data_IF_050178678477
#
_entry.id   IF_050178678477
#
_cell.length_a   1.000
_cell.length_b   1.000
_cell.length_c   1.000
_cell.angle_alpha   90.00
_cell.angle_beta   90.00
_cell.angle_gamma   90.00
#
_symmetry.space_group_name_H-M   'P 1'
#
loop_
_entity.id
_entity.type
_entity.pdbx_description
1 polymer ?
#
# COMPACT_ATOMS: atom_id res chain seq x y z
N UNK A 1 9.68 -36.71 30.42
CA UNK A 1 8.73 -36.40 28.80
C UNK A 1 8.16 -35.39 28.60
N UNK A 2 8.78 -34.32 28.68
CA UNK A 2 7.89 -32.66 28.59
C UNK A 2 6.88 -32.67 27.23
N UNK A 3 5.67 -32.09 27.73
CA UNK A 3 4.44 -32.24 26.52
C UNK A 3 5.01 -31.03 25.95
N UNK A 4 5.57 -30.99 24.39
CA UNK A 4 5.36 -29.52 23.50
C UNK A 4 4.50 -28.65 23.90
N UNK A 5 5.25 -27.76 24.43
CA UNK A 5 4.71 -26.69 24.92
C UNK A 5 4.17 -25.85 22.82
N UNK A 6 3.13 -25.72 22.81
CA UNK A 6 2.71 -25.25 21.48
C UNK A 6 2.64 -23.65 21.79
N UNK A 7 3.50 -23.34 21.08
CA UNK A 7 3.53 -21.86 21.15
C UNK A 7 2.49 -21.26 20.95
N UNK A 8 0.95 -20.84 20.95
CA UNK A 8 0.26 -19.93 20.33
C UNK A 8 0.53 -18.90 19.60
N UNK A 9 0.41 -18.85 18.58
CA UNK A 9 1.26 -17.58 17.75
C UNK A 9 0.14 -16.69 18.52
N UNK A 10 0.39 -15.40 18.20
CA UNK A 10 0.08 -13.79 18.67
C UNK A 10 -1.53 -13.69 17.78
N UNK A 11 -2.49 -13.79 18.16
CA UNK A 11 -3.83 -13.18 17.44
C UNK A 11 -3.32 -12.08 16.40
N UNK A 12 -3.33 -12.30 15.13
CA UNK A 12 -3.06 -11.56 14.17
C UNK A 12 -4.38 -10.22 14.05
N UNK A 13 -3.91 -8.74 14.48
CA UNK A 13 -5.24 -7.80 14.56
C UNK A 13 -5.32 -7.23 13.29
N UNK A 14 -6.63 -7.24 13.44
CA UNK A 14 -7.35 -6.82 11.51
C UNK A 14 -6.07 -5.62 11.10
N UNK A 15 -5.46 -5.15 10.18
CA UNK A 15 -4.70 -3.85 9.84
C UNK A 15 -5.49 -2.61 10.17
N UNK A 16 -5.21 -1.85 10.14
CA UNK A 16 -5.61 -0.31 9.96
C UNK A 16 -4.46 0.68 9.03
N UNK A 17 -6.01 0.55 8.03
CA UNK A 17 -5.45 2.09 6.53
C UNK A 17 -6.08 3.37 6.39
N UNK A 18 -4.77 3.86 6.93
CA UNK A 18 -5.13 5.38 7.03
C UNK A 18 -4.33 6.04 5.42
N UNK A 19 -4.41 5.37 4.49
CA UNK A 19 -3.67 5.88 2.92
C UNK A 19 -2.16 6.07 3.22
N UNK A 20 -1.93 6.41 4.30
CA UNK A 20 0.12 6.46 4.66
C UNK A 20 0.39 5.60 3.63
N UNK A 21 1.72 6.22 3.20
CA UNK A 21 2.41 4.98 2.39
C UNK A 21 3.07 3.86 3.22
N UNK A 22 3.53 4.00 4.55
CA UNK A 22 3.74 2.65 5.19
C UNK A 22 2.67 1.93 6.03
N UNK A 23 1.24 2.27 5.58
CA UNK A 23 0.29 1.43 5.49
C UNK A 23 -0.34 1.17 4.37
N UNK A 24 0.09 1.32 3.42
CA UNK A 24 -0.06 0.51 2.12
C UNK A 24 0.22 -0.11 1.50
N UNK A 25 1.52 -0.47 2.26
CA UNK A 25 2.28 -1.85 1.79
C UNK A 25 1.86 -2.78 2.51
N UNK A 26 1.53 -4.06 1.82
CA UNK A 26 1.15 -5.25 2.38
C UNK A 26 -0.72 -5.02 3.28
N UNK A 27 -1.30 -4.01 3.35
CA UNK A 27 -2.48 -3.78 3.61
C UNK A 27 -3.61 -4.77 3.06
N UNK A 28 -3.41 -4.47 1.44
CA UNK A 28 -4.35 -5.27 0.18
C UNK A 28 -3.83 -6.90 0.47
N UNK A 29 -2.85 -7.05 0.52
CA UNK A 29 -2.48 -8.72 0.79
C UNK A 29 -2.49 -8.96 2.07
N UNK A 30 -2.71 -8.95 3.13
CA UNK A 30 -2.89 -8.92 4.86
C UNK A 30 -4.76 -9.08 4.95
N UNK A 31 -5.33 -7.77 4.33
CA UNK A 31 -6.67 -8.08 4.16
C UNK A 31 -7.53 -9.44 3.57
N UNK A 32 -6.65 -9.37 2.39
CA UNK A 32 -7.06 -10.96 1.15
C UNK A 32 -6.99 -12.03 1.95
N UNK A 33 -5.81 -12.38 2.93
CA UNK A 33 -5.38 -13.67 3.49
C UNK A 33 -6.23 -13.55 4.91
N UNK A 34 -6.20 -12.63 5.50
CA UNK A 34 -7.66 -12.86 6.51
C UNK A 34 -8.78 -12.83 6.23
N UNK A 35 -9.41 -11.74 5.41
CA UNK A 35 -10.94 -11.91 5.56
C UNK A 35 -11.53 -11.74 4.12
N UNK A 36 -10.71 -11.12 2.96
CA UNK A 36 -11.30 -11.22 1.55
C UNK A 36 -11.45 -12.84 0.96
N UNK A 37 -10.43 -13.64 0.62
CA UNK A 37 -10.36 -14.80 0.23
C UNK A 37 -10.96 -15.91 1.33
N UNK A 38 -11.52 -15.63 2.98
CA UNK A 38 -11.86 -16.64 3.57
C UNK A 38 -13.31 -17.17 2.97
N UNK A 39 -13.55 -17.99 2.47
CA UNK A 39 -14.64 -18.57 1.93
C UNK A 39 -16.04 -18.68 3.60
N UNK A 40 -15.20 -19.12 4.32
CA UNK A 40 -15.83 -19.16 5.37
C UNK A 40 -16.49 -17.73 6.61
N UNK A 41 -16.62 -16.59 6.15
CA UNK A 41 -16.85 -15.76 6.04
C UNK A 41 -18.08 -14.99 5.24
N UNK A 42 -19.01 -14.44 6.03
CA UNK A 42 -20.25 -13.65 5.02
C UNK A 42 -20.05 -12.46 4.43
N UNK A 43 -20.63 -11.79 3.11
CA UNK A 43 -19.50 -10.67 2.68
C UNK A 43 -20.02 -9.84 3.34
N UNK A 44 -21.32 -9.53 4.52
CA UNK A 44 -21.78 -8.18 4.73
C UNK A 44 -20.57 -8.33 6.28
N UNK A 45 -20.40 -9.23 7.03
CA UNK A 45 -19.12 -9.40 7.52
C UNK A 45 -17.50 -9.05 7.59
N UNK A 46 -17.37 -9.62 5.93
CA UNK A 46 -16.54 -8.78 5.19
C UNK A 46 -16.37 -7.37 5.44
N UNK A 47 -17.54 -6.79 5.39
CA UNK A 47 -17.95 -5.34 5.14
C UNK A 47 -17.61 -4.67 6.08
N UNK A 48 -18.10 -5.36 7.23
CA UNK A 48 -17.62 -5.23 8.62
C UNK A 48 -16.44 -4.97 8.92
N UNK A 49 -15.67 -5.50 8.52
CA UNK A 49 -14.49 -6.09 8.90
C UNK A 49 -13.42 -4.81 7.94
N UNK A 50 -13.87 -4.73 6.82
CA UNK A 50 -13.32 -3.87 5.58
C UNK A 50 -13.62 -2.20 6.75
N UNK A 51 -15.02 -2.24 7.16
CA UNK A 51 -14.85 -0.46 7.46
C UNK A 51 -14.59 -0.56 8.93
N UNK A 52 -13.90 -1.23 9.68
CA UNK A 52 -13.57 -1.03 10.71
C UNK A 52 -11.64 -1.18 10.66
N UNK A 53 -11.15 -1.41 9.16
CA UNK A 53 -9.69 -1.21 8.81
C UNK A 53 -9.64 0.03 8.35
N UNK A 54 -10.62 0.72 8.08
CA UNK A 54 -10.30 1.72 7.41
C UNK A 54 -10.41 2.90 7.95
N UNK A 55 -9.67 3.83 7.38
CA UNK A 55 -9.88 5.64 8.16
C UNK A 55 -9.59 6.33 7.39
N UNK A 56 -9.93 7.83 7.97
CA UNK A 56 -9.69 8.95 7.12
C UNK A 56 -10.52 9.16 5.72
N UNK A 57 -9.65 9.47 5.17
CA UNK A 57 -9.43 9.66 3.39
C UNK A 57 -10.39 7.64 2.61
N UNK A 58 -9.60 6.88 3.44
CA UNK A 58 -10.21 5.26 2.68
C UNK A 58 -11.48 5.03 3.27
N UNK A 59 -11.48 5.47 4.37
CA UNK A 59 -13.15 5.18 4.87
C UNK A 59 -14.30 5.73 4.30
N UNK A 60 -13.76 7.35 4.04
CA UNK A 60 -14.71 8.31 3.60
C UNK A 60 -15.07 7.48 1.51
N UNK A 61 -14.06 7.00 1.20
CA UNK A 61 -14.29 6.67 -0.45
C UNK A 61 -15.26 5.67 -0.54
N UNK A 62 -15.33 4.50 0.83
CA UNK A 62 -16.42 3.47 0.97
C UNK A 62 -17.57 4.25 1.39
N UNK A 63 -17.82 5.27 2.34
CA UNK A 63 -18.85 5.56 2.65
C UNK A 63 -19.86 5.69 2.17
N UNK A 64 -20.12 6.25 1.06
CA UNK A 64 -21.05 6.36 -0.10
C UNK A 64 -22.30 5.00 -0.30
N UNK A 65 -21.07 3.99 -0.11
CA UNK A 65 -21.27 2.25 -1.07
C UNK A 65 -22.60 1.67 0.13
N UNK A 66 -24.05 1.75 -0.05
CA UNK A 66 -25.06 0.90 0.80
C UNK A 66 -24.43 -0.20 1.55
N UNK A 67 -24.56 -0.14 3.04
CA UNK A 67 -23.93 -1.38 3.80
C UNK A 67 -24.94 -2.42 3.29
N UNK A 68 -24.13 -3.51 3.20
CA UNK A 68 -25.19 -5.08 2.71
C UNK A 68 -23.98 -5.83 1.61
N UNK A 69 -24.79 -7.13 1.71
CA UNK A 69 -23.92 -7.92 1.37
C UNK A 69 -23.53 -7.60 -0.37
N UNK A 70 -24.33 -7.43 -0.80
CA UNK A 70 -24.51 -7.25 -2.15
C UNK A 70 -23.26 -6.11 -2.48
N UNK A 71 -22.77 -5.34 -1.87
CA UNK A 71 -22.32 -4.27 -1.78
C UNK A 71 -20.41 -4.34 -1.10
N UNK A 72 -20.49 -5.35 -0.50
CA UNK A 72 -19.47 -5.85 -0.26
C UNK A 72 -17.76 -5.32 -1.25
N UNK A 73 -18.24 -6.66 -2.46
CA UNK A 73 -17.41 -6.61 -3.54
C UNK A 73 -17.57 -5.18 -4.43
N UNK A 74 -17.71 -4.36 -4.75
CA UNK A 74 -17.82 -3.25 -4.56
C UNK A 74 -16.99 -2.16 -4.08
N UNK A 75 -17.33 -2.42 -2.67
CA UNK A 75 -16.65 -1.29 -1.61
C UNK A 75 -14.65 -1.82 -1.71
N UNK A 76 -14.63 -3.08 -1.88
CA UNK A 76 -13.45 -3.59 -2.09
C UNK A 76 -13.03 -3.25 -3.48
N UNK A 77 -13.48 -3.39 -4.57
CA UNK A 77 -13.10 -3.36 -5.75
C UNK A 77 -12.61 -1.85 -5.58
N UNK A 78 -13.21 -0.74 -5.43
CA UNK A 78 -13.09 1.00 -5.51
C UNK A 78 -12.12 1.19 -4.56
N UNK A 79 -11.69 0.15 -3.56
CA UNK A 79 -10.60 0.71 -2.35
C UNK A 79 -9.35 -0.05 -3.47
N UNK A 80 -9.27 -1.15 -3.84
CA UNK A 80 -7.87 -1.22 -4.69
C UNK A 80 -7.77 -0.24 -5.88
N UNK A 81 -8.97 0.07 -6.55
CA UNK A 81 -8.81 0.53 -7.66
C UNK A 81 -8.39 2.39 -7.43
N UNK A 82 -8.39 2.30 -6.10
CA UNK A 82 -7.68 4.26 -5.78
C UNK A 82 -6.52 3.74 -5.25
N UNK A 83 -6.28 2.81 -4.52
CA UNK A 83 -5.12 2.46 -3.75
C UNK A 83 -4.30 1.61 -4.09
N UNK A 84 -4.50 0.85 -4.85
CA UNK A 84 -3.68 -0.65 -5.34
C UNK A 84 -3.02 0.11 -7.13
N UNK A 85 -3.76 1.12 -7.66
CA UNK A 85 -2.57 1.42 -8.56
C UNK A 85 -0.75 1.36 -8.84
N UNK A 86 -0.81 0.22 -9.61
CA UNK A 86 0.85 -0.25 -9.69
C UNK A 86 1.70 1.01 -10.04
N UNK A 87 1.28 1.98 -11.07
CA UNK A 87 1.46 2.95 -11.62
C UNK A 87 1.95 4.68 -10.40
N UNK A 88 1.01 4.30 -9.37
CA UNK A 88 0.42 5.49 -8.72
C UNK A 88 1.83 5.01 -7.55
N UNK A 89 1.91 3.72 -6.78
CA UNK A 89 2.52 3.00 -6.06
C UNK A 89 3.77 3.46 -6.55
N UNK A 90 4.34 2.99 -7.84
CA UNK A 90 5.55 2.99 -8.31
C UNK A 90 6.36 4.48 -7.98
N UNK A 91 5.53 5.65 -8.39
CA UNK A 91 5.57 6.85 -8.46
C UNK A 91 5.51 7.44 -6.94
N UNK A 92 5.19 7.27 -6.31
CA UNK A 92 5.30 6.76 -4.86
C UNK A 92 6.88 6.36 -3.97
N UNK A 93 7.26 5.39 -4.63
CA UNK A 93 8.23 4.67 -4.76
C UNK A 93 9.54 5.69 -4.98
N UNK A 94 9.60 6.52 -6.26
CA UNK A 94 10.58 7.03 -6.96
C UNK A 94 10.79 8.55 -6.18
N UNK A 95 9.50 8.89 -5.78
CA UNK A 95 9.69 9.99 -5.01
C UNK A 95 10.62 9.84 -3.72
N UNK A 96 10.21 8.61 -2.92
CA UNK A 96 10.77 8.27 -1.79
C UNK A 96 12.44 8.12 -1.91
N UNK A 97 12.95 7.83 -3.13
CA UNK A 97 14.44 8.15 -3.37
C UNK A 97 14.76 9.19 -3.88
N UNK A 98 14.40 10.39 -4.97
CA UNK A 98 14.22 11.55 -5.40
C UNK A 98 14.05 12.56 -4.42
N UNK A 99 13.49 12.15 -3.19
CA UNK A 99 13.67 13.37 -2.05
C UNK A 99 14.16 12.47 -0.88
N UNK A 100 14.95 11.58 -1.23
CA UNK A 100 16.28 11.25 -0.20
C UNK A 100 16.88 12.27 0.67
N UNK A 101 17.44 12.82 1.55
CA UNK A 101 18.00 13.62 2.34
C UNK A 101 19.05 13.78 1.71
N UNK A 102 19.86 14.86 1.09
CA UNK A 102 20.94 14.84 1.05
C UNK A 102 21.43 15.03 2.66
N UNK A 103 21.97 14.37 2.75
CA UNK A 103 23.31 14.31 4.03
C UNK A 103 24.31 15.19 4.02
N UNK A 104 24.32 16.41 4.50
CA UNK A 104 25.50 17.53 4.55
C UNK A 104 26.79 16.89 4.94
N UNK A 105 27.17 15.71 5.66
CA UNK A 105 27.82 14.60 6.27
C UNK A 105 28.31 13.38 5.32
N UNK A 106 28.90 12.99 4.46
CA UNK A 106 29.27 11.57 3.67
C UNK A 106 29.97 10.61 5.07
N UNK A 107 28.47 10.37 6.08
CA UNK A 107 28.94 9.40 6.93
C UNK A 107 28.55 8.38 6.35
N UNK A 108 29.20 6.69 7.04
CA UNK A 108 28.82 5.70 6.84
C UNK A 108 27.25 5.03 7.16
N UNK A 109 27.04 5.80 8.08
CA UNK A 109 25.86 5.40 8.36
C UNK A 109 24.28 6.32 7.74
N UNK A 110 24.91 7.57 6.58
CA UNK A 110 23.98 7.88 5.66
C UNK A 110 23.98 6.83 4.42
N UNK A 111 25.22 6.77 4.17
CA UNK A 111 24.96 5.79 2.43
C UNK A 111 24.30 4.24 2.96
N UNK A 112 24.67 3.72 4.11
CA UNK A 112 24.10 2.67 4.92
C UNK A 112 22.65 2.70 4.59
N UNK A 113 22.32 4.05 5.49
CA UNK A 113 20.95 4.11 4.72
C UNK A 113 20.33 4.50 3.72
N UNK A 114 21.00 4.97 2.45
CA UNK A 114 20.91 5.43 1.33
C UNK A 114 20.82 4.09 0.55
N UNK A 115 20.99 3.15 0.50
CA UNK A 115 21.70 1.43 -0.19
C UNK A 115 20.80 0.89 0.88
N UNK A 116 20.07 0.92 1.62
CA UNK A 116 18.72 -0.09 2.11
C UNK A 116 17.41 0.76 1.65
N UNK A 117 17.04 2.20 1.72
CA UNK A 117 16.28 2.58 0.70
C UNK A 117 16.10 2.33 -0.48
N UNK A 118 17.27 2.50 -1.41
CA UNK A 118 17.43 2.29 -2.74
C UNK A 118 16.88 0.47 -2.78
N UNK A 119 17.12 -0.68 -2.17
CA UNK A 119 17.39 -1.72 -2.18
C UNK A 119 15.58 -1.89 -1.62
N UNK A 120 15.21 -1.60 -0.57
CA UNK A 120 13.63 -1.31 -0.52
C UNK A 120 12.56 -0.98 -1.47
N UNK A 121 13.13 -0.03 -2.07
CA UNK A 121 12.32 0.46 -3.01
C UNK A 121 12.63 -0.28 -4.85
N UNK A 122 13.52 -0.98 -4.95
CA UNK A 122 14.09 -2.07 -6.30
C UNK A 122 13.33 -2.97 -5.99
N UNK A 123 13.37 -3.84 -5.05
CA UNK A 123 12.47 -4.90 -4.50
C UNK A 123 10.40 -4.39 -4.79
N UNK A 124 10.53 -3.60 -4.10
CA UNK A 124 8.97 -3.21 -4.26
C UNK A 124 8.54 -3.09 -5.66
N UNK A 125 9.33 -2.09 -6.56
CA UNK A 125 9.28 -1.49 -7.75
C UNK A 125 9.26 -2.95 -8.58
N UNK A 126 9.86 -4.21 -8.60
CA UNK A 126 10.10 -5.31 -8.61
C UNK A 126 8.84 -6.08 -8.71
N UNK A 127 8.30 -5.95 -7.51
CA UNK A 127 6.90 -7.05 -7.14
C UNK A 127 5.91 -6.39 -7.76
N UNK A 128 6.06 -4.66 -8.43
CA UNK A 128 4.78 -4.10 -8.36
C UNK A 128 3.81 -4.35 -10.14
N UNK A 129 5.01 -5.16 -10.72
CA UNK A 129 4.93 -6.02 -11.76
C UNK A 129 4.45 -5.11 -12.87
N UNK A 130 5.16 -3.84 -12.90
CA UNK A 130 4.75 -2.46 -13.96
C UNK A 130 5.05 -2.87 -15.58
N UNK A 131 4.64 -2.88 -16.54
CA UNK A 131 5.14 -3.39 -17.65
C UNK A 131 6.40 -2.66 -18.34
N UNK A 132 6.61 -1.23 -18.17
CA UNK A 132 7.58 -0.75 -18.04
C UNK A 132 7.47 0.17 -17.01
N UNK A 133 9.06 -0.29 -16.51
CA UNK A 133 9.40 0.50 -15.41
C UNK A 133 10.37 1.81 -16.07
N UNK A 134 11.35 1.39 -17.84
CA UNK A 134 11.79 2.29 -17.65
C UNK A 134 10.88 3.78 -17.99
N UNK A 135 9.74 3.27 -18.75
CA UNK A 135 9.16 4.20 -18.87
C UNK A 135 8.48 5.08 -17.91
N UNK A 136 8.40 4.77 -16.82
CA UNK A 136 7.81 4.79 -15.36
C UNK A 136 8.91 5.90 -14.87
N UNK A 137 10.05 5.59 -14.69
CA UNK A 137 10.79 5.81 -14.10
C UNK A 137 11.51 7.19 -15.09
N UNK A 138 11.36 7.63 -16.40
CA UNK A 138 11.41 8.61 -17.26
C UNK A 138 10.63 9.80 -16.86
N UNK A 139 9.18 9.38 -17.21
CA UNK A 139 7.97 9.70 -16.95
C UNK A 139 8.10 10.41 -15.46
N UNK A 140 8.37 9.49 -14.16
CA UNK A 140 8.55 10.55 -12.91
C UNK A 140 9.34 11.83 -13.30
N UNK A 141 10.81 11.09 -13.90
CA UNK A 141 11.65 12.36 -14.26
C UNK A 141 11.41 13.56 -14.83
N UNK A 142 10.78 12.95 -15.73
CA UNK A 142 10.06 14.83 -16.87
C UNK A 142 8.77 15.13 -16.09
N UNK A 143 8.26 14.66 -15.44
CA UNK A 143 6.93 15.02 -14.33
C UNK A 143 7.50 16.01 -13.60
N UNK A 144 8.77 16.17 -13.13
CA UNK A 144 9.15 16.96 -12.05
C UNK A 144 9.52 19.00 -12.52
N UNK A 145 9.49 18.73 -14.14
CA UNK A 145 9.45 20.28 -14.53
C UNK A 145 8.02 20.00 -15.03
N UNK A 146 7.54 20.25 -14.66
CA UNK A 146 5.56 20.63 -14.63
C UNK A 146 5.30 20.54 -13.40
N UNK A 147 4.13 21.92 -13.51
CA UNK A 147 3.69 22.28 -11.97
C UNK A 147 2.96 21.01 -11.60
N UNK A 148 2.38 21.67 -10.24
CA UNK A 148 1.76 20.32 -9.47
C UNK A 148 0.09 20.31 -9.97
N UNK A 149 -0.32 21.10 -10.66
CA UNK A 149 -1.99 20.97 -11.29
C UNK A 149 -1.86 20.40 -12.80
N UNK A 150 -0.66 20.17 -13.59
CA UNK A 150 -0.21 19.59 -14.81
C UNK A 150 0.01 18.19 -14.72
N UNK A 151 0.68 17.86 -13.57
CA UNK A 151 0.89 16.86 -12.75
C UNK A 151 0.11 15.84 -12.20
N UNK A 152 -0.98 16.24 -11.61
CA UNK A 152 -1.79 15.57 -11.33
C UNK A 152 -2.90 15.13 -12.37
N UNK A 153 -2.98 15.67 -13.64
CA UNK A 153 -3.62 15.24 -14.32
C UNK A 153 -3.24 13.94 -15.23
N UNK A 154 -2.02 13.21 -14.41
CA UNK A 154 -1.36 11.84 -14.60
C UNK A 154 -1.42 11.04 -14.27
N UNK A 155 -1.72 11.16 -12.70
CA UNK A 155 -1.44 10.62 -11.37
C UNK A 155 -3.01 9.90 -11.46
#
# INVERSE_FOLDING_TARGET
>A
MDPHRVQSLPTIELPLFSRAFSDRVGFRDLFKSMVHDRTDIASVEKFTYLKASLQGKALALIASVPFGDAHYYSAWKELCEQYDNPRILGFDYLDKILEFPLSSQGSLSAMQSFVNTFSEIHTALSNLNVPDSGELILFRLAARVVDAETRRDFE
#
